data_IF_420647133617
#
_entry.id   IF_420647133617
#
_cell.length_a   1.000
_cell.length_b   1.000
_cell.length_c   1.000
_cell.angle_alpha   90.00
_cell.angle_beta   90.00
_cell.angle_gamma   90.00
#
_symmetry.space_group_name_H-M   'P 1'
#
loop_
_entity.id
_entity.type
_entity.pdbx_description
1 polymer ?
#
# COMPACT_ATOMS: atom_id res chain seq x y z
N UNK A 1 -19.54 -27.74 4.49
CA UNK A 1 -18.58 -26.58 4.02
C UNK A 1 -18.30 -26.50 2.54
N UNK A 2 -18.28 -25.45 2.03
CA UNK A 2 -18.08 -25.34 0.39
C UNK A 2 -16.58 -25.84 0.59
N UNK A 3 -15.85 -26.55 -0.41
CA UNK A 3 -14.15 -26.50 -0.47
C UNK A 3 -13.43 -25.45 -0.94
N UNK A 4 -12.88 -24.80 -0.28
CA UNK A 4 -12.15 -23.58 -0.08
C UNK A 4 -11.13 -23.33 -1.67
N UNK A 5 -11.61 -22.25 -1.63
CA UNK A 5 -10.93 -21.79 -3.11
C UNK A 5 -9.48 -21.71 -3.57
N UNK A 6 -9.08 -21.53 -2.28
CA UNK A 6 -7.43 -21.39 -2.30
C UNK A 6 -7.02 -20.64 -0.46
N UNK A 7 -5.52 -20.94 -0.54
CA UNK A 7 -5.27 -20.52 0.54
C UNK A 7 -3.87 -19.35 0.28
N UNK A 8 -4.22 -18.30 1.44
CA UNK A 8 -2.93 -16.86 1.43
C UNK A 8 -2.56 -17.06 2.46
N UNK A 9 -1.24 -16.74 1.94
CA UNK A 9 0.38 -17.24 3.48
C UNK A 9 0.95 -15.57 2.91
N UNK A 10 0.87 -14.85 4.49
CA UNK A 10 1.36 -13.92 4.34
C UNK A 10 2.87 -13.63 5.39
N UNK A 11 3.58 -14.28 4.21
CA UNK A 11 5.39 -13.95 4.89
C UNK A 11 5.59 -15.17 5.69
N UNK A 12 6.96 -15.00 6.16
CA UNK A 12 7.46 -16.19 7.29
C UNK A 12 7.55 -17.61 6.71
N UNK A 13 7.82 -18.01 5.16
CA UNK A 13 7.51 -19.07 4.57
C UNK A 13 8.39 -20.07 5.30
N UNK A 14 10.10 -19.61 5.47
CA UNK A 14 11.03 -20.43 6.45
C UNK A 14 11.26 -19.30 7.41
N UNK A 15 11.83 -20.55 8.63
CA UNK A 15 12.12 -19.72 9.90
C UNK A 15 13.89 -19.48 10.23
N UNK A 16 14.19 -19.72 9.05
CA UNK A 16 15.67 -19.50 9.19
C UNK A 16 17.08 -18.45 8.07
N UNK A 17 15.66 -17.68 7.42
CA UNK A 17 16.66 -17.16 6.58
C UNK A 17 16.88 -17.62 4.92
N UNK A 18 15.10 -18.20 4.83
CA UNK A 18 15.45 -18.36 3.58
C UNK A 18 16.19 -19.94 3.06
N UNK A 19 16.45 -20.36 4.34
CA UNK A 19 17.43 -22.06 4.50
C UNK A 19 16.63 -22.75 3.11
N UNK A 20 17.49 -23.58 2.50
CA UNK A 20 16.70 -24.23 1.06
C UNK A 20 15.98 -25.35 1.25
N UNK A 21 16.45 -26.35 2.52
CA UNK A 21 15.55 -26.99 2.89
C UNK A 21 14.27 -27.05 3.67
N UNK A 22 14.14 -25.93 3.75
CA UNK A 22 12.61 -25.19 4.29
C UNK A 22 12.16 -24.78 3.47
N UNK A 23 12.60 -24.50 2.51
CA UNK A 23 11.94 -24.03 1.43
C UNK A 23 11.66 -25.07 0.77
N UNK A 24 12.48 -26.08 0.88
CA UNK A 24 12.08 -27.03 -0.28
C UNK A 24 10.84 -28.17 0.90
N UNK A 25 10.67 -27.92 2.28
CA UNK A 25 9.78 -28.47 3.06
C UNK A 25 8.48 -27.80 2.47
N UNK A 26 8.39 -26.66 2.65
CA UNK A 26 7.45 -25.74 2.09
C UNK A 26 6.79 -26.17 0.78
N UNK A 27 7.22 -26.11 -0.13
CA UNK A 27 6.89 -25.92 -1.49
C UNK A 27 6.41 -27.91 -1.37
N UNK A 28 7.16 -28.76 -1.05
CA UNK A 28 6.55 -30.49 -0.79
C UNK A 28 5.11 -30.49 -0.37
N UNK A 29 5.15 -29.61 0.60
CA UNK A 29 3.85 -29.40 1.60
C UNK A 29 2.69 -28.69 0.98
N UNK A 30 2.69 -27.47 0.18
CA UNK A 30 1.96 -26.49 0.36
C UNK A 30 1.85 -26.69 -1.09
N UNK A 31 2.39 -26.79 -2.08
CA UNK A 31 2.43 -27.40 -3.63
C UNK A 31 2.41 -25.75 -4.31
N UNK A 32 1.80 -25.03 -5.83
CA UNK A 32 1.83 -23.90 -6.09
C UNK A 32 -0.12 -23.83 -6.91
N UNK A 33 0.14 -25.54 -7.46
CA UNK A 33 -1.47 -25.29 -7.94
C UNK A 33 -1.84 -26.25 -7.55
N UNK A 34 -3.31 -26.65 -7.76
CA UNK A 34 -4.21 -27.92 -7.45
C UNK A 34 -3.19 -29.63 -7.72
N UNK A 35 -2.87 -29.73 -6.69
CA UNK A 35 -2.86 -31.55 -6.04
C UNK A 35 -1.09 -31.84 -6.50
N UNK A 36 -0.53 -30.30 -6.25
CA UNK A 36 0.58 -30.72 -6.19
C UNK A 36 1.89 -30.93 -5.08
N UNK A 37 0.70 -30.86 -4.07
CA UNK A 37 1.43 -30.86 -2.39
C UNK A 37 0.46 -31.84 -1.67
N UNK A 38 0.29 -31.45 -0.09
CA UNK A 38 -0.29 -31.85 0.62
C UNK A 38 -1.30 -31.07 1.21
N UNK A 39 -1.75 -29.74 0.18
CA UNK A 39 -2.52 -29.25 0.14
C UNK A 39 -3.59 -29.25 -1.59
N UNK A 40 -4.38 -29.58 -1.44
CA UNK A 40 -5.37 -29.81 -2.49
C UNK A 40 -6.12 -28.78 -2.82
N UNK A 41 -5.34 -27.24 -2.88
CA UNK A 41 -6.45 -26.33 -3.19
C UNK A 41 -4.64 -25.09 -3.68
N UNK A 42 -5.10 -23.90 -4.44
CA UNK A 42 -3.76 -23.33 -4.93
C UNK A 42 -3.52 -22.71 -3.75
N UNK A 43 -2.44 -22.23 -3.71
CA UNK A 43 -1.70 -21.59 -2.53
C UNK A 43 -1.14 -20.13 -3.50
N UNK A 44 -1.60 -18.91 -2.35
CA UNK A 44 -0.93 -17.61 -2.81
C UNK A 44 -0.08 -17.33 -2.15
N UNK A 45 0.89 -17.19 -1.54
CA UNK A 45 2.24 -16.82 -0.58
C UNK A 45 2.77 -15.64 -0.79
N UNK A 46 2.90 -14.94 -0.14
CA UNK A 46 4.18 -13.74 -0.26
C UNK A 46 5.18 -13.96 1.04
N UNK A 47 6.66 -13.87 0.81
CA UNK A 47 7.82 -13.84 1.54
C UNK A 47 7.91 -12.91 2.65
N UNK A 48 8.16 -13.08 4.11
CA UNK A 48 7.84 -12.31 4.70
C UNK A 48 10.02 -12.08 5.50
N UNK A 49 9.96 -11.74 6.66
CA UNK A 49 11.49 -11.28 7.16
C UNK A 49 12.48 -12.27 7.17
N UNK A 50 12.13 -13.54 7.70
CA UNK A 50 12.67 -14.58 7.40
C UNK A 50 12.78 -15.05 6.46
N UNK A 51 12.66 -14.87 5.57
CA UNK A 51 12.91 -15.28 4.45
C UNK A 51 13.65 -14.82 2.84
N UNK A 52 15.03 -14.04 3.86
CA UNK A 52 15.96 -13.94 2.82
C UNK A 52 17.17 -14.09 3.68
N UNK A 53 18.14 -14.34 2.39
CA UNK A 53 18.89 -15.21 2.98
C UNK A 53 20.14 -13.92 3.74
N UNK A 54 20.34 -14.06 4.88
CA UNK A 54 21.30 -13.07 5.71
C UNK A 54 22.04 -14.54 6.02
N UNK A 55 23.04 -14.85 5.59
CA UNK A 55 24.10 -15.84 6.30
C UNK A 55 25.14 -14.77 6.98
N UNK A 56 24.84 -13.83 7.12
CA UNK A 56 25.43 -12.79 8.42
C UNK A 56 25.24 -12.44 9.82
N UNK A 57 25.59 -12.40 11.13
CA UNK A 57 25.07 -11.48 11.72
C UNK A 57 25.95 -10.89 12.48
N UNK A 58 26.72 -9.55 12.64
CA UNK A 58 25.42 -8.53 11.97
C UNK A 58 25.18 -8.61 10.60
N UNK A 59 24.34 -8.19 9.85
CA UNK A 59 23.42 -8.40 8.54
C UNK A 59 24.87 -7.10 8.18
N UNK A 60 25.85 -7.87 6.88
CA UNK A 60 26.58 -7.44 6.05
C UNK A 60 26.01 -7.86 4.71
N UNK A 61 25.45 -6.85 3.99
CA UNK A 61 25.52 -6.69 2.41
C UNK A 61 26.10 -7.30 1.70
N UNK A 62 26.66 -8.20 1.54
CA UNK A 62 27.55 -8.47 0.56
C UNK A 62 26.99 -8.60 -0.62
N UNK A 63 27.73 -7.57 -1.53
CA UNK A 63 26.98 -7.38 -2.63
C UNK A 63 27.31 -8.58 -3.52
N UNK A 64 28.25 -10.04 -3.34
CA UNK A 64 28.81 -11.19 -3.69
C UNK A 64 28.30 -12.29 -3.28
N UNK A 65 27.23 -12.16 -2.34
CA UNK A 65 27.05 -13.84 -2.10
C UNK A 65 26.17 -13.95 -2.99
N UNK A 66 27.01 -15.54 -3.57
CA UNK A 66 26.39 -16.07 -4.29
C UNK A 66 25.60 -17.55 -4.50
N UNK A 67 24.85 -16.77 -3.41
CA UNK A 67 23.70 -17.73 -2.78
C UNK A 67 22.29 -17.36 -3.09
N UNK A 68 21.66 -16.86 -4.45
CA UNK A 68 19.90 -16.86 -4.88
C UNK A 68 19.39 -16.91 -3.52
N UNK A 69 18.44 -15.58 -3.05
CA UNK A 69 17.75 -15.17 -2.19
C UNK A 69 16.73 -16.67 -2.09
N UNK A 70 16.73 -18.05 -2.40
CA UNK A 70 16.07 -19.41 -2.39
C UNK A 70 14.54 -19.13 -2.63
N UNK A 71 14.06 -18.81 -1.54
CA UNK A 71 12.40 -18.44 -1.13
C UNK A 71 12.38 -17.06 -2.67
N UNK A 72 12.71 -15.76 -2.43
CA UNK A 72 12.45 -14.81 -3.81
C UNK A 72 12.66 -15.46 -5.05
N UNK A 73 13.78 -16.29 -5.33
CA UNK A 73 13.46 -16.70 -6.33
C UNK A 73 12.63 -17.39 -6.74
N UNK A 74 12.02 -18.88 -6.06
CA UNK A 74 11.66 -19.27 -5.48
C UNK A 74 9.65 -19.05 -6.20
N UNK A 75 9.62 -17.74 -5.44
CA UNK A 75 8.18 -16.80 -5.64
C UNK A 75 8.29 -16.61 -7.18
N UNK A 76 9.40 -16.13 -7.57
CA UNK A 76 9.45 -15.79 -9.20
C UNK A 76 8.77 -16.59 -9.82
N UNK A 77 9.43 -18.17 -10.07
CA UNK A 77 8.81 -18.98 -10.49
C UNK A 77 8.00 -19.62 -10.26
N UNK A 78 7.18 -19.88 -8.96
CA UNK A 78 5.77 -19.96 -8.72
C UNK A 78 4.97 -18.79 -9.49
N UNK A 79 5.01 -17.78 -9.29
CA UNK A 79 4.60 -16.82 -10.07
C UNK A 79 4.32 -17.09 -11.71
N UNK A 80 5.68 -17.55 -12.47
CA UNK A 80 5.57 -18.10 -13.72
C UNK A 80 4.27 -19.46 -13.57
N UNK A 81 3.90 -20.03 -12.58
CA UNK A 81 3.83 -20.89 -13.06
C UNK A 81 2.24 -20.61 -12.71
N UNK A 82 1.86 -19.72 -12.25
CA UNK A 82 0.49 -19.16 -12.21
C UNK A 82 0.29 -17.91 -13.72
N UNK A 83 1.20 -17.68 -14.34
CA UNK A 83 1.22 -16.52 -15.47
C UNK A 83 -0.05 -16.21 -15.82
N UNK A 84 -0.70 -17.50 -16.17
CA UNK A 84 -1.78 -17.33 -16.97
C UNK A 84 -3.21 -16.53 -16.10
N UNK A 85 -3.41 -16.95 -14.95
CA UNK A 85 -4.01 -16.60 -14.00
C UNK A 85 -3.87 -15.11 -12.96
N UNK A 86 -2.53 -14.72 -12.82
CA UNK A 86 -2.07 -13.52 -12.00
C UNK A 86 -1.61 -12.46 -13.14
N UNK A 87 -1.85 -11.40 -12.87
CA UNK A 87 -0.75 -10.41 -13.08
C UNK A 87 0.52 -9.95 -12.36
N UNK A 88 1.43 -9.82 -12.76
CA UNK A 88 3.00 -10.26 -12.31
C UNK A 88 3.51 -8.48 -12.53
N UNK A 89 4.29 -8.05 -11.09
CA UNK A 89 4.97 -7.23 -11.31
C UNK A 89 6.29 -7.42 -11.88
N UNK A 90 7.23 -6.20 -13.05
CA UNK A 90 8.38 -6.64 -13.70
C UNK A 90 9.26 -7.24 -12.98
N UNK A 91 9.24 -7.56 -11.85
CA UNK A 91 10.24 -8.43 -11.47
C UNK A 91 10.00 -9.77 -10.50
N UNK A 92 9.19 -10.13 -11.47
CA UNK A 92 8.35 -11.18 -11.16
C UNK A 92 7.58 -11.35 -9.44
N UNK A 93 7.48 -10.58 -8.56
CA UNK A 93 7.54 -11.05 -6.87
C UNK A 93 5.97 -10.53 -6.40
N UNK A 94 5.68 -9.35 -7.27
CA UNK A 94 4.16 -8.75 -6.28
C UNK A 94 3.19 -9.75 -7.12
N UNK A 95 1.65 -9.64 -6.89
CA UNK A 95 0.95 -10.52 -8.03
C UNK A 95 -0.31 -9.73 -7.26
N UNK A 96 -1.25 -9.90 -8.31
CA UNK A 96 -2.53 -9.66 -8.18
C UNK A 96 -3.63 -11.21 -9.14
N UNK A 97 -4.63 -11.36 -8.73
CA UNK A 97 -5.51 -11.98 -9.60
C UNK A 97 -7.08 -12.07 -9.09
N UNK A 98 -7.64 -12.26 -10.10
CA UNK A 98 -9.13 -11.99 -9.65
C UNK A 98 -9.79 -13.60 -9.64
N UNK A 99 -10.89 -13.49 -8.32
CA UNK A 99 -11.43 -15.07 -7.90
C UNK A 99 -13.11 -14.53 -8.45
N UNK A 100 -13.58 -14.25 -9.25
CA UNK A 100 -14.91 -13.85 -10.07
C UNK A 100 -15.10 -12.29 -9.44
N UNK A 101 -16.05 -11.40 -9.49
CA UNK A 101 -15.76 -10.28 -9.10
C UNK A 101 -14.88 -9.18 -7.97
N UNK A 102 -13.93 -10.63 -7.18
CA UNK A 102 -12.94 -9.88 -6.66
C UNK A 102 -11.68 -9.92 -6.94
N UNK A 103 -10.94 -8.80 -6.16
CA UNK A 103 -9.43 -8.54 -6.91
C UNK A 103 -8.87 -8.72 -5.37
N UNK A 104 -7.39 -9.43 -5.83
CA UNK A 104 -6.51 -9.98 -4.73
C UNK A 104 -5.58 -9.43 -5.12
N UNK A 105 -4.71 -9.03 -4.03
CA UNK A 105 -3.02 -8.35 -3.96
C UNK A 105 -2.37 -8.92 -3.20
N UNK A 106 -0.99 -9.02 -3.68
CA UNK A 106 0.12 -9.36 -2.86
C UNK A 106 1.29 -8.72 -3.07
N UNK A 107 1.49 -7.98 -1.72
CA UNK A 107 2.60 -7.00 -1.68
C UNK A 107 3.53 -7.60 -1.21
N UNK A 108 3.70 -8.77 -0.90
CA UNK A 108 4.94 -9.78 0.00
C UNK A 108 5.02 -9.52 1.11
N UNK A 109 6.13 -8.56 1.22
CA UNK A 109 6.94 -7.92 2.79
C UNK A 109 6.06 -6.67 3.17
N UNK A 110 5.96 -5.89 2.93
CA UNK A 110 4.99 -4.69 2.52
C UNK A 110 5.11 -3.54 1.81
N UNK A 111 3.56 -2.90 1.68
CA UNK A 111 3.64 -1.63 0.50
C UNK A 111 4.40 -0.75 0.98
N UNK A 112 5.42 -0.61 -0.05
CA UNK A 112 6.36 0.78 0.26
C UNK A 112 7.00 0.93 -0.96
N UNK A 113 7.78 1.94 -1.40
CA UNK A 113 8.44 2.31 -2.56
C UNK A 113 10.00 2.15 -2.77
N UNK A 114 10.32 1.93 -4.23
CA UNK A 114 11.04 1.22 -4.42
C UNK A 114 12.84 1.17 -3.26
N UNK A 115 13.05 -0.22 -3.23
CA UNK A 115 14.19 -0.41 -1.92
C UNK A 115 14.20 -1.69 -2.00
N UNK A 116 15.47 -2.56 -1.05
CA UNK A 116 15.94 -4.08 -1.66
C UNK A 116 14.62 -4.67 -0.47
N UNK A 117 14.16 -4.37 0.03
CA UNK A 117 12.90 -4.99 0.88
C UNK A 117 11.71 -5.10 0.21
N UNK A 118 11.23 -3.76 -0.02
CA UNK A 118 9.41 -3.70 -0.55
C UNK A 118 9.75 -4.11 -2.13
N UNK A 119 10.92 -3.98 -2.65
CA UNK A 119 11.28 -4.00 -4.05
C UNK A 119 9.77 -3.13 -5.08
N UNK A 120 9.36 -2.36 -4.35
CA UNK A 120 8.86 -1.21 -5.19
C UNK A 120 7.17 -2.08 -5.41
N UNK A 121 7.18 -2.89 -4.83
CA UNK A 121 5.41 -3.14 -4.11
C UNK A 121 4.40 -2.09 -4.10
N UNK A 122 4.27 -1.07 -4.04
CA UNK A 122 3.64 0.41 -4.17
C UNK A 122 3.47 0.52 -5.07
N UNK A 123 4.41 1.22 -5.97
CA UNK A 123 4.36 1.16 -7.51
C UNK A 123 3.15 0.11 -8.22
N UNK A 124 3.77 -1.12 -7.75
CA UNK A 124 2.72 -2.23 -8.33
C UNK A 124 1.70 -2.03 -8.02
N UNK A 125 1.16 -2.02 -6.58
CA UNK A 125 -0.19 -1.57 -6.63
C UNK A 125 -1.04 -0.77 -7.18
N UNK A 126 -0.80 0.48 -6.87
CA UNK A 126 -1.36 2.02 -7.45
C UNK A 126 -1.74 1.06 -9.21
N UNK A 127 -0.54 1.08 -9.66
CA UNK A 127 -0.73 0.43 -11.41
C UNK A 127 -1.54 -0.49 -11.17
N UNK A 128 -1.81 -1.34 -10.25
CA UNK A 128 -2.85 -2.94 -10.39
C UNK A 128 -4.34 -2.90 -10.51
N UNK A 129 -4.34 -1.51 -9.22
CA UNK A 129 -6.00 -1.04 -8.93
C UNK A 129 -6.79 -0.38 -9.90
N UNK A 130 -5.25 0.74 -10.53
CA UNK A 130 -6.05 1.48 -11.57
C UNK A 130 -5.94 0.59 -13.28
N UNK A 131 -5.83 -0.57 -13.21
CA UNK A 131 -5.52 -1.38 -14.82
C UNK A 131 -6.67 -2.22 -14.00
N UNK A 132 -7.04 -3.06 -13.01
CA UNK A 132 -7.94 -4.08 -12.81
C UNK A 132 -8.82 -4.08 -12.27
N UNK A 133 -8.91 -2.89 -11.30
CA UNK A 133 -10.43 -2.55 -10.39
C UNK A 133 -10.92 -0.95 -11.39
N UNK A 134 -9.92 -0.01 -11.15
CA UNK A 134 -9.93 1.14 -11.96
C UNK A 134 -11.47 1.54 -10.84
N UNK A 135 -12.37 2.22 -12.09
CA UNK A 135 -13.58 2.78 -11.88
C UNK A 135 -14.98 1.79 -11.16
N UNK A 136 -14.20 0.37 -11.35
CA UNK A 136 -15.53 -0.86 -11.48
C UNK A 136 -16.26 -0.91 -9.58
N UNK A 137 -16.07 -0.40 -8.80
CA UNK A 137 -15.57 -0.67 -7.35
C UNK A 137 -15.78 -1.50 -6.80
N UNK A 138 -15.20 -2.79 -7.74
CA UNK A 138 -15.69 -4.22 -7.56
C UNK A 138 -14.30 -4.40 -6.22
N UNK A 139 -14.70 -5.75 -5.47
CA UNK A 139 -13.93 -5.64 -3.45
C UNK A 139 -12.71 -6.28 -4.40
N UNK A 140 -11.82 -5.26 -3.34
CA UNK A 140 -10.24 -5.50 -3.35
C UNK A 140 -9.91 -6.10 -1.83
N UNK A 141 -9.06 -7.10 -1.58
CA UNK A 141 -8.33 -7.79 -0.77
C UNK A 141 -6.91 -7.48 -0.98
N UNK A 142 -6.30 -7.08 -0.05
CA UNK A 142 -4.72 -6.74 0.16
C UNK A 142 -4.28 -7.70 1.06
N UNK A 143 -2.70 -8.10 0.87
CA UNK A 143 -2.42 -9.16 2.03
C UNK A 143 -0.41 -9.06 2.00
N UNK A 144 -0.14 -8.84 2.58
CA UNK A 144 1.56 -8.74 2.66
C UNK A 144 1.79 -9.02 4.12
N UNK A 145 3.46 -9.11 4.97
CA UNK A 145 3.80 -9.71 5.81
C UNK A 145 3.52 -8.61 7.26
N UNK A 146 4.44 -7.38 6.84
CA UNK A 146 4.49 -6.65 7.89
C UNK A 146 2.94 -5.96 8.64
N UNK A 147 3.06 -5.64 10.10
CA UNK A 147 2.05 -5.04 10.07
C UNK A 147 1.90 -3.54 9.84
N UNK A 148 0.72 -2.99 9.97
CA UNK A 148 0.87 -0.97 9.12
C UNK A 148 1.55 -0.56 10.64
N UNK A 149 2.07 -0.97 11.43
CA UNK A 149 2.91 -0.08 12.36
C UNK A 149 4.40 -0.51 11.74
N UNK A 150 4.92 -1.27 11.75
CA UNK A 150 6.11 -1.31 10.74
C UNK A 150 5.95 -1.05 9.60
N UNK A 151 5.22 -0.14 9.04
CA UNK A 151 5.41 1.07 7.99
C UNK A 151 6.40 1.93 8.51
N UNK A 152 7.52 1.65 8.06
CA UNK A 152 8.60 2.40 8.85
C UNK A 152 9.04 3.94 8.31
N UNK A 153 8.24 4.31 7.37
CA UNK A 153 8.10 6.12 7.53
C UNK A 153 6.50 7.04 8.10
N UNK A 154 5.98 7.44 7.92
CA UNK A 154 4.99 8.59 8.10
C UNK A 154 4.49 8.19 6.35
N UNK A 155 5.52 8.88 5.98
CA UNK A 155 5.29 8.99 4.22
C UNK A 155 5.16 7.77 3.68
N UNK A 156 5.42 6.41 3.75
CA UNK A 156 5.15 5.53 3.68
C UNK A 156 3.58 4.96 3.52
N UNK A 157 3.13 4.92 4.81
CA UNK A 157 2.29 4.71 5.41
C UNK A 157 0.85 5.82 4.87
N UNK A 158 1.25 6.87 4.70
CA UNK A 158 0.47 8.17 3.94
C UNK A 158 0.31 7.61 2.64
N UNK A 159 1.79 7.23 1.88
CA UNK A 159 1.70 6.75 0.67
C UNK A 159 0.59 5.73 0.26
N UNK A 160 1.04 4.39 1.02
CA UNK A 160 -0.28 3.41 0.71
C UNK A 160 -1.47 3.92 1.25
N UNK A 161 -1.65 4.58 2.24
CA UNK A 161 -3.39 5.07 2.52
C UNK A 161 -3.90 5.42 1.37
N UNK A 162 -3.50 6.49 0.61
CA UNK A 162 -4.35 7.33 -0.79
C UNK A 162 -3.92 6.35 -1.93
N UNK A 163 -2.96 5.11 -1.99
CA UNK A 163 -3.25 4.22 -2.82
C UNK A 163 -4.33 3.36 -2.64
N UNK A 164 -4.74 3.10 -1.91
CA UNK A 164 -6.01 2.29 -2.12
C UNK A 164 -7.19 3.23 -1.42
N UNK A 165 -7.11 4.83 -0.95
CA UNK A 165 -8.50 5.17 0.26
C UNK A 165 -9.65 5.31 -1.03
N UNK A 166 -9.59 5.20 -2.15
CA UNK A 166 -10.80 5.19 -3.07
C UNK A 166 -11.20 4.28 -3.46
N UNK A 167 -10.46 3.23 -3.28
CA UNK A 167 -11.09 1.44 -3.49
C UNK A 167 -12.34 0.94 -2.65
N UNK A 168 -12.65 -0.20 -3.14
CA UNK A 168 -13.31 -1.13 -2.28
C UNK A 168 -12.65 -2.03 -1.56
N UNK A 169 -11.36 -1.50 -1.00
CA UNK A 169 -10.65 -2.77 0.27
C UNK A 169 -11.69 -3.22 0.91
N UNK A 170 -12.46 -4.08 0.69
CA UNK A 170 -12.89 -4.96 2.17
C UNK A 170 -11.88 -5.60 3.12
N UNK A 171 -10.97 -6.06 3.26
CA UNK A 171 -9.98 -6.34 4.05
C UNK A 171 -8.59 -6.07 3.67
N UNK A 172 -7.72 -6.21 5.12
CA UNK A 172 -5.93 -6.19 4.50
C UNK A 172 -5.73 -7.28 5.59
N UNK A 173 -5.17 -8.08 5.17
CA UNK A 173 -4.37 -9.58 5.56
C UNK A 173 -2.98 -9.07 6.25
N UNK A 174 -2.45 -9.62 7.43
CA UNK A 174 -1.02 -9.82 7.66
C UNK A 174 -0.43 -10.30 8.71
N UNK A 175 0.64 -10.61 8.38
CA UNK A 175 1.77 -11.59 9.32
C UNK A 175 1.99 -10.73 11.03
N UNK A 176 3.51 -11.26 10.34
CA UNK A 176 4.85 -11.23 11.23
C UNK A 176 4.77 -10.66 12.96
N UNK A 177 3.47 -10.09 13.66
CA UNK A 177 3.87 -9.88 14.97
C UNK A 177 3.23 -10.99 16.22
N UNK A 178 2.69 -12.44 15.76
CA UNK A 178 2.21 -13.60 16.17
C UNK A 178 1.13 -12.77 17.46
N UNK A 179 0.54 -11.88 17.67
CA UNK A 179 -0.06 -11.51 17.99
C UNK A 179 -1.22 -12.18 18.97
N UNK A 180 -1.48 -12.57 17.56
CA UNK A 180 -3.47 -13.05 17.39
C UNK A 180 -4.35 -12.06 17.34
N UNK A 181 -3.90 -10.85 17.32
CA UNK A 181 -4.76 -9.74 16.94
C UNK A 181 -5.51 -9.74 16.05
N UNK A 182 -6.98 -10.06 16.30
CA UNK A 182 -7.97 -10.30 15.52
C UNK A 182 -8.50 -9.72 14.67
N UNK A 183 -8.46 -8.58 14.48
CA UNK A 183 -9.00 -7.67 13.57
C UNK A 183 -8.99 -6.06 14.57
N UNK A 184 -8.76 -5.06 13.45
CA UNK A 184 -8.43 -3.43 13.69
C UNK A 184 -8.48 -2.69 12.59
N UNK A 185 -8.87 -1.62 13.11
CA UNK A 185 -9.42 -0.39 12.08
C UNK A 185 -8.02 0.37 11.85
N UNK A 186 -7.70 0.15 10.85
CA UNK A 186 -6.60 1.59 10.34
C UNK A 186 -7.15 2.41 8.97
N UNK A 187 -6.50 3.24 9.08
CA UNK A 187 -5.73 4.41 10.35
C UNK A 187 -6.73 4.43 11.71
N UNK A 188 -6.12 4.39 12.71
CA UNK A 188 -6.77 4.56 13.76
C UNK A 188 -7.82 5.72 14.27
N UNK A 189 -7.68 6.86 13.54
CA UNK A 189 -8.31 7.91 13.76
C UNK A 189 -9.82 8.35 12.74
N UNK A 190 -10.45 8.22 13.42
CA UNK A 190 -12.10 8.39 12.61
C UNK A 190 -11.97 9.52 11.41
N UNK A 191 -11.02 10.57 11.47
CA UNK A 191 -10.85 11.22 10.72
C UNK A 191 -10.63 10.98 8.95
N UNK A 192 -10.15 9.71 8.80
CA UNK A 192 -9.57 9.48 7.79
C UNK A 192 -10.70 7.89 7.62
N UNK A 193 -11.12 7.79 6.39
CA UNK A 193 -11.72 6.70 5.94
C UNK A 193 -10.45 5.12 6.82
N UNK A 194 -11.09 4.79 7.15
CA UNK A 194 -10.99 3.05 8.15
C UNK A 194 -11.02 2.01 7.32
N UNK A 195 -9.98 0.80 7.45
CA UNK A 195 -9.62 -0.44 6.84
C UNK A 195 -9.74 -1.24 7.32
N UNK A 196 -11.03 -2.35 7.46
CA UNK A 196 -10.97 -3.82 8.26
C UNK A 196 -9.95 -4.08 7.98
N UNK A 197 -8.70 -4.40 9.12
CA UNK A 197 -7.26 -5.44 9.05
C UNK A 197 -7.08 -6.79 9.88
N UNK A 198 -6.81 -7.49 9.40
CA UNK A 198 -6.83 -8.68 10.28
C UNK A 198 -5.35 -9.73 10.39
N UNK A 199 -5.11 -10.11 11.43
CA UNK A 199 -3.81 -11.00 11.79
C UNK A 199 -4.19 -12.59 12.42
N UNK A 200 -4.10 -13.38 12.09
CA UNK A 200 -4.33 -14.76 12.18
C UNK A 200 -3.45 -14.78 13.61
N UNK A 201 -2.51 -14.14 13.68
CA UNK A 201 -1.34 -15.11 15.32
C UNK A 201 -0.51 -16.07 14.73
N UNK A 202 0.44 -16.16 15.64
CA UNK A 202 1.70 -17.59 15.44
C UNK A 202 0.98 -19.06 14.95
N UNK A 203 1.66 -19.72 13.86
CA UNK A 203 1.52 -20.63 13.48
C UNK A 203 2.18 -21.71 14.27
N UNK A 204 2.44 -21.56 15.84
CA UNK A 204 3.54 -21.89 16.55
C UNK A 204 3.12 -23.44 17.04
N UNK A 205 4.09 -23.98 16.53
CA UNK A 205 4.51 -25.59 17.61
C UNK A 205 5.39 -25.35 18.27
N UNK A 206 4.36 -25.57 19.47
CA UNK A 206 5.36 -25.40 20.98
C UNK A 206 5.59 -26.99 21.06
N UNK A 207 6.73 -27.23 20.84
CA UNK A 207 7.14 -28.64 21.02
C UNK A 207 6.54 -29.14 22.75
N UNK A 208 6.42 -28.40 23.78
CA UNK A 208 6.27 -28.47 25.25
C UNK A 208 4.62 -28.43 25.58
N UNK A 209 4.25 -27.34 24.60
CA UNK A 209 2.64 -27.61 24.93
C UNK A 209 1.57 -29.18 24.88
N UNK A 210 1.42 -29.43 26.01
CA UNK A 210 0.70 -30.51 25.56
C UNK A 210 -0.67 -30.37 24.71
N UNK A 211 -0.98 -29.48 23.86
CA UNK A 211 -1.54 -29.18 23.42
C UNK A 211 -1.55 -28.66 21.81
N UNK A 212 -1.18 -29.50 20.82
CA UNK A 212 -0.57 -28.26 19.31
C UNK A 212 -1.75 -28.04 19.31
N UNK A 213 -1.83 -26.60 18.28
CA UNK A 213 -2.87 -26.06 17.95
C UNK A 213 -2.03 -25.03 16.37
N UNK A 214 -3.12 -25.35 15.75
CA UNK A 214 -2.88 -24.48 14.01
C UNK A 214 -3.94 -23.45 14.13
N UNK A 215 -3.57 -22.58 13.77
CA UNK A 215 -4.94 -21.15 13.94
C UNK A 215 -4.65 -20.46 12.34
N UNK A 216 -5.92 -20.30 11.96
CA UNK A 216 -5.70 -19.95 10.45
C UNK A 216 -7.32 -18.90 10.52
N UNK A 217 -7.66 -18.24 9.43
CA UNK A 217 -8.74 -17.75 9.08
C UNK A 217 -9.46 -18.44 8.03
N UNK A 218 -10.99 -17.98 7.95
CA UNK A 218 -11.31 -18.87 7.34
C UNK A 218 -12.33 -17.37 6.63
N UNK A 219 -11.96 -17.12 5.00
CA UNK A 219 -12.61 -16.30 4.63
C UNK A 219 -13.80 -16.40 3.73
N UNK A 220 -15.02 -16.32 4.23
CA UNK A 220 -16.01 -16.64 3.35
C UNK A 220 -16.48 -14.89 2.40
N UNK A 221 -16.46 -15.25 1.00
CA UNK A 221 -17.27 -13.68 0.53
C UNK A 221 -17.99 -14.16 -0.50
N UNK A 222 -19.28 -13.36 -0.21
CA UNK A 222 -20.46 -13.51 -1.10
C UNK A 222 -20.47 -11.96 -1.99
N UNK A 223 -20.21 -12.19 -3.11
CA UNK A 223 -20.34 -10.68 -3.79
C UNK A 223 -21.56 -10.08 -4.54
N UNK A 224 -22.36 -11.44 -3.86
CA UNK A 224 -23.65 -11.36 -4.21
C UNK A 224 -24.51 -10.44 -3.31
N UNK A 225 -24.49 -11.11 -2.22
CA UNK A 225 -24.93 -10.42 -1.16
C UNK A 225 -24.09 -9.54 -0.83
N UNK A 226 -22.72 -9.41 -0.76
CA UNK A 226 -21.82 -8.05 0.06
C UNK A 226 -21.22 -8.47 1.37
N UNK A 227 -21.41 -9.59 1.33
CA UNK A 227 -20.51 -10.36 2.72
C UNK A 227 -19.23 -10.77 2.88
N UNK A 228 -18.64 -10.31 3.50
CA UNK A 228 -17.71 -11.04 3.72
C UNK A 228 -17.38 -11.67 5.27
N UNK A 229 -17.10 -13.10 5.94
CA UNK A 229 -17.51 -13.24 6.86
C UNK A 229 -15.81 -13.89 7.43
N UNK A 230 -15.20 -13.30 8.33
CA UNK A 230 -13.90 -14.00 8.76
C UNK A 230 -13.70 -14.47 10.01
N UNK A 231 -13.99 -15.42 10.22
CA UNK A 231 -13.79 -17.08 11.16
C UNK A 231 -11.97 -17.29 11.35
N UNK A 232 -11.96 -16.48 12.46
CA UNK A 232 -11.04 -17.14 13.17
C UNK A 232 -11.48 -18.89 13.81
N UNK A 233 -10.15 -19.56 13.22
CA UNK A 233 -10.59 -21.15 13.47
C UNK A 233 -8.83 -21.53 14.16
N UNK A 234 -9.02 -22.18 15.15
CA UNK A 234 -7.99 -22.83 15.91
C UNK A 234 -8.29 -24.89 15.70
N UNK A 235 -7.10 -25.32 15.59
CA UNK A 235 -7.60 -26.91 15.65
C UNK A 235 -6.75 -27.70 16.31
N UNK A 236 -6.67 -28.14 17.51
CA UNK A 236 -5.68 -29.32 18.01
C UNK A 236 -5.71 -30.14 17.33
N UNK A 237 -4.47 -31.29 17.45
CA UNK A 237 -4.14 -32.52 17.04
C UNK A 237 -5.58 -33.65 16.70
N UNK A 238 -6.55 -33.04 18.00
CA UNK A 238 -8.01 -34.04 17.92
C UNK A 238 -9.31 -33.36 18.01
N UNK A 239 -9.31 -31.80 17.97
CA UNK A 239 -10.55 -30.89 18.08
C UNK A 239 -10.72 -29.92 17.15
N UNK A 240 -11.51 -29.30 16.26
CA UNK A 240 -11.62 -28.36 15.77
C UNK A 240 -12.63 -27.60 17.10
N UNK A 241 -12.32 -26.59 17.16
CA UNK A 241 -12.93 -25.45 18.48
C UNK A 241 -12.98 -24.03 17.72
N UNK A 242 -14.26 -23.57 18.30
CA UNK A 242 -15.08 -22.55 17.71
C UNK A 242 -15.45 -21.74 19.12
N UNK A 243 -13.97 -21.33 19.20
CA UNK A 243 -14.53 -20.18 20.14
C UNK A 243 -13.97 -18.95 20.38
N UNK A 244 -13.20 -18.04 18.60
CA UNK A 244 -13.53 -16.85 19.38
C UNK A 244 -14.31 -16.28 18.47
N UNK A 245 -14.43 -15.18 18.79
CA UNK A 245 -15.66 -14.17 18.27
C UNK A 245 -15.49 -13.96 16.62
N UNK A 246 -16.86 -14.27 16.08
CA UNK A 246 -16.53 -14.33 14.59
C UNK A 246 -16.81 -12.76 14.19
N UNK A 247 -16.00 -12.33 13.48
CA UNK A 247 -15.58 -11.04 12.55
C UNK A 247 -16.71 -11.44 11.47
N UNK A 248 -17.59 -10.25 11.40
CA UNK A 248 -19.29 -10.36 10.06
C UNK A 248 -18.75 -9.05 9.53
N UNK A 249 -18.88 -8.75 8.15
CA UNK A 249 -18.52 -7.79 7.47
C UNK A 249 -19.73 -7.89 6.49
N UNK A 250 -20.30 -6.89 6.70
CA UNK A 250 -21.35 -6.43 5.36
C UNK A 250 -21.53 -5.29 5.17
N UNK A 251 -20.60 -5.45 3.91
CA UNK A 251 -20.42 -4.19 2.82
C UNK A 251 -21.52 -3.47 2.35
N UNK A 252 -22.23 -2.09 2.85
CA UNK A 252 -23.13 -2.47 1.71
C UNK A 252 -22.87 -2.12 0.06
N UNK A 253 -23.56 -2.78 -0.44
CA UNK A 253 -23.55 -2.97 -2.09
C UNK A 253 -23.40 -1.36 -2.68
N UNK A 254 -22.09 -1.58 -3.37
CA UNK A 254 -21.68 -0.09 -3.82
C UNK A 254 -21.32 0.79 -2.41
N UNK A 255 -20.10 1.27 -2.72
CA UNK A 255 -19.32 2.49 -2.25
C UNK A 255 -19.71 2.73 -3.41
N UNK A 256 -21.10 3.65 -3.59
CA UNK A 256 -21.24 5.19 -4.18
C UNK A 256 -19.44 5.38 -4.47
N UNK A 257 -18.99 5.80 -5.66
CA UNK A 257 -17.82 6.80 -5.56
C UNK A 257 -18.96 8.15 -5.24
N UNK A 258 -18.44 8.82 -4.52
CA UNK A 258 -18.82 10.58 -4.93
C UNK A 258 -18.54 10.42 -6.00
N UNK A 259 -19.15 10.55 -6.80
CA UNK A 259 -19.71 10.95 -8.48
C UNK A 259 -18.29 10.89 -9.25
N UNK A 260 -18.10 9.82 -9.77
CA UNK A 260 -17.17 9.71 -11.40
C UNK A 260 -18.03 10.25 -12.27
N UNK A 261 -18.90 11.26 -12.28
CA UNK A 261 -19.26 11.88 -13.14
C UNK A 261 -17.72 12.58 -12.29
N UNK A 262 -16.86 12.82 -13.07
CA UNK A 262 -15.30 13.07 -13.38
C UNK A 262 -15.33 14.29 -11.89
N UNK A 263 -14.89 13.98 -10.82
CA UNK A 263 -14.32 15.26 -9.58
C UNK A 263 -14.70 16.54 -10.26
N UNK A 264 -15.10 17.35 -10.20
CA UNK A 264 -15.50 18.98 -10.46
C UNK A 264 -15.17 19.61 -10.07
N UNK A 265 -14.78 19.56 -8.62
CA UNK A 265 -14.61 20.25 -7.43
C UNK A 265 -13.05 21.20 -7.20
N UNK A 266 -12.39 22.00 -7.25
CA UNK A 266 -10.89 22.17 -6.53
C UNK A 266 -11.11 22.25 -5.84
N UNK A 267 -9.85 21.71 -5.08
CA UNK A 267 -9.46 22.20 -3.70
C UNK A 267 -9.69 22.84 -2.74
N UNK A 268 -9.91 22.81 -1.96
CA UNK A 268 -10.09 23.89 -0.83
C UNK A 268 -8.52 24.77 -0.20
N UNK A 269 -8.70 25.79 -0.06
CA UNK A 269 -9.47 26.81 -0.56
C UNK A 269 -9.03 27.36 -1.88
N UNK A 270 -10.39 28.01 -2.95
CA UNK A 270 -10.28 28.41 -3.62
C UNK A 270 -11.49 29.56 -3.81
N UNK A 271 -10.13 30.60 -4.36
CA UNK A 271 -8.81 30.81 -4.72
C UNK A 271 -7.88 30.33 -3.11
N UNK A 272 -6.87 29.82 -3.82
CA UNK A 272 -5.65 29.50 -2.90
C UNK A 272 -5.06 30.64 -1.98
N UNK A 273 -4.47 30.69 -1.18
CA UNK A 273 -4.54 31.77 -0.17
C UNK A 273 -3.18 31.37 0.49
N UNK A 274 -2.02 32.47 0.28
CA UNK A 274 -0.91 32.17 1.37
C UNK A 274 -0.95 32.42 2.65
N UNK A 275 -0.12 31.26 3.02
CA UNK A 275 0.19 31.34 4.50
C UNK A 275 1.54 32.41 4.82
N UNK A 276 2.70 31.79 4.24
CA UNK A 276 3.19 33.06 4.11
C UNK A 276 3.71 33.71 2.72
N UNK A 277 3.27 34.85 2.52
CA UNK A 277 3.87 35.69 1.25
C UNK A 277 5.14 35.74 1.15
N UNK A 278 5.40 36.07 -0.37
CA UNK A 278 6.96 36.13 -1.09
C UNK A 278 7.82 36.78 0.32
N UNK A 279 9.03 36.50 0.55
CA UNK A 279 10.21 37.10 1.44
C UNK A 279 11.54 36.35 0.78
N UNK A 280 12.76 37.66 1.11
CA UNK A 280 13.80 36.98 0.60
C UNK A 280 14.51 36.26 1.83
N UNK A 281 15.08 35.35 0.95
CA UNK A 281 16.02 34.48 1.88
C UNK A 281 17.01 34.74 1.39
N UNK A 282 17.86 35.21 0.18
CA UNK A 282 19.00 35.57 -0.12
C UNK A 282 19.06 36.65 -1.04
N UNK A 283 20.33 37.37 -1.70
CA UNK A 283 20.29 38.27 -2.46
C UNK A 283 19.82 37.90 -4.06
N UNK A 284 19.78 36.68 -3.85
CA UNK A 284 19.44 35.74 -5.40
C UNK A 284 18.07 34.58 -5.18
N UNK A 285 17.55 35.03 -4.24
CA UNK A 285 16.43 34.03 -4.17
C UNK A 285 15.31 34.93 -3.20
N UNK A 286 13.82 33.68 -3.15
CA UNK A 286 12.92 34.20 -2.57
C UNK A 286 11.79 33.07 -2.39
N UNK A 287 11.36 33.05 -1.14
CA UNK A 287 10.82 31.73 -0.34
C UNK A 287 9.49 32.07 -0.40
N UNK A 288 8.32 31.31 -0.30
CA UNK A 288 6.83 31.59 -0.33
C UNK A 288 6.15 29.98 0.00
N UNK A 289 5.43 30.50 1.12
CA UNK A 289 4.44 29.30 1.23
C UNK A 289 2.83 29.43 1.16
N UNK A 290 2.37 28.35 0.38
CA UNK A 290 0.75 28.59 0.67
C UNK A 290 0.35 28.09 1.71
N UNK A 291 -1.19 27.94 2.05
CA UNK A 291 -1.95 27.24 2.93
C UNK A 291 -2.20 25.36 2.71
N UNK A 292 -2.09 24.85 3.47
CA UNK A 292 -2.58 23.67 3.64
C UNK A 292 -3.62 24.09 2.68
N UNK A 293 -3.69 23.01 1.30
CA UNK A 293 -5.18 23.06 0.60
C UNK A 293 -5.48 21.29 0.87
N UNK A 294 -6.75 20.93 0.99
CA UNK A 294 -7.65 20.02 0.90
C UNK A 294 -8.30 19.66 -0.43
N UNK A 295 -8.74 18.32 -0.66
CA UNK A 295 -9.34 17.72 -1.36
C UNK A 295 -10.86 17.31 -0.74
N UNK A 296 -11.75 17.20 -0.90
CA UNK A 296 -12.64 16.74 0.38
C UNK A 296 -13.57 15.46 -0.07
N UNK A 297 -12.82 15.02 -1.53
CA UNK A 297 -13.25 13.56 -2.37
C UNK A 297 -12.03 12.53 -1.69
N UNK A 298 -10.61 13.41 -1.84
CA UNK A 298 -9.68 13.00 -1.16
C UNK A 298 -8.67 12.15 -2.17
N UNK A 299 -8.54 13.31 -3.42
CA UNK A 299 -7.73 12.71 -4.58
C UNK A 299 -6.39 12.82 -4.67
N UNK A 300 -6.09 14.12 -3.28
CA UNK A 300 -4.79 14.36 -3.16
C UNK A 300 -4.60 15.89 -3.34
N UNK A 301 -3.85 17.04 -3.37
CA UNK A 301 -3.77 17.78 -3.64
C UNK A 301 -1.85 18.09 -4.26
N UNK A 302 -2.13 19.00 -5.38
CA UNK A 302 -0.66 19.64 -5.66
C UNK A 302 -0.67 21.02 -5.88
N UNK A 303 0.72 21.82 -5.77
CA UNK A 303 0.64 22.96 -5.45
C UNK A 303 1.57 23.47 -6.53
N UNK A 304 0.81 24.41 -7.49
CA UNK A 304 1.65 25.47 -8.72
C UNK A 304 1.86 26.97 -7.92
N UNK A 305 3.53 27.63 -8.11
CA UNK A 305 4.04 28.57 -7.94
C UNK A 305 4.16 29.31 -9.27
N UNK A 306 3.46 30.23 -10.12
CA UNK A 306 3.99 30.94 -10.75
C UNK A 306 4.87 32.24 -10.44
N UNK A 307 5.24 32.59 -11.60
CA UNK A 307 6.03 33.40 -11.45
C UNK A 307 5.77 34.64 -12.23
N UNK A 308 4.94 35.48 -12.33
CA UNK A 308 4.35 36.63 -13.36
C UNK A 308 4.73 37.50 -13.95
N UNK A 309 6.16 37.97 -13.57
CA UNK A 309 6.98 39.09 -14.11
C UNK A 309 7.91 38.94 -15.30
N UNK A 310 8.25 37.80 -16.05
CA UNK A 310 9.06 37.36 -16.75
C UNK A 310 10.59 38.25 -16.59
N UNK A 311 10.70 38.32 -15.47
CA UNK A 311 12.19 39.20 -15.35
C UNK A 311 13.32 37.61 -15.49
N UNK A 312 14.24 38.26 -15.75
CA UNK A 312 15.51 36.61 -16.09
C UNK A 312 15.82 36.22 -14.52
N UNK A 313 15.74 35.12 -14.41
CA UNK A 313 16.01 33.70 -12.95
C UNK A 313 14.91 33.90 -12.56
N UNK A 314 13.64 34.43 -12.61
CA UNK A 314 12.18 33.63 -12.00
C UNK A 314 12.19 32.63 -13.10
N UNK A 315 11.45 31.87 -11.81
CA UNK A 315 10.74 30.26 -12.46
C UNK A 315 9.97 29.98 -11.78
N UNK A 316 8.95 29.05 -12.37
CA UNK A 316 7.68 28.80 -12.02
C UNK A 316 8.19 27.36 -11.25
N UNK A 317 7.60 26.67 -10.40
CA UNK A 317 7.74 25.49 -9.76
C UNK A 317 7.17 24.60 -10.36
N UNK A 318 6.84 24.66 -11.71
CA UNK A 318 5.67 23.02 -11.87
C UNK A 318 4.79 23.17 -10.74
N UNK A 319 4.14 21.66 -11.42
CA UNK A 319 3.34 20.68 -9.93
C UNK A 319 4.47 20.08 -9.52
N UNK A 320 4.12 20.43 -7.55
CA UNK A 320 5.05 20.07 -6.70
C UNK A 320 3.88 19.69 -5.39
N UNK A 321 3.92 18.67 -4.64
CA UNK A 321 3.29 18.12 -3.50
C UNK A 321 3.69 19.47 -2.44
N UNK A 322 4.53 19.81 -2.38
CA UNK A 322 5.08 20.73 -1.75
C UNK A 322 4.46 22.40 -1.36
N UNK A 323 3.63 22.36 -0.04
CA UNK A 323 2.88 23.64 -0.14
C UNK A 323 4.14 25.09 0.34
N UNK A 324 5.41 24.80 -0.38
CA UNK A 324 6.59 25.51 -0.29
C UNK A 324 7.30 25.87 -1.31
N UNK A 325 8.06 26.93 -1.87
CA UNK A 325 8.61 27.33 -3.30
C UNK A 325 9.98 28.29 -2.72
N UNK A 326 10.93 27.75 -3.19
CA UNK A 326 11.76 28.87 -3.72
C UNK A 326 12.73 28.99 -4.54
N UNK A 327 12.26 30.67 -5.26
CA UNK A 327 13.05 30.50 -6.52
C UNK A 327 14.07 31.13 -6.29
N UNK A 328 15.24 30.45 -6.85
CA UNK A 328 16.69 30.63 -7.00
C UNK A 328 17.51 31.07 -8.24
N UNK A 329 18.55 31.63 -8.00
CA UNK A 329 19.00 32.04 -9.28
C UNK A 329 18.42 33.72 -10.07
N UNK A 330 17.73 33.96 -8.89
CA UNK A 330 17.08 35.67 -9.58
C UNK A 330 18.42 36.90 -9.32
N UNK A 331 17.72 37.55 -9.99
CA UNK A 331 18.73 38.93 -10.25
C UNK A 331 18.60 40.35 -9.20
N UNK A 332 19.20 40.15 -8.76
CA UNK A 332 19.37 41.21 -7.36
C UNK A 332 18.91 42.05 -7.70
N UNK A 333 17.98 43.12 -6.72
CA UNK A 333 17.30 44.26 -7.06
C UNK A 333 16.16 44.23 -8.23
N UNK A 334 15.23 43.27 -8.32
CA UNK A 334 14.67 42.78 -9.13
C UNK A 334 13.47 42.51 -8.62
N UNK A 335 12.14 43.00 -9.00
CA UNK A 335 11.16 42.77 -8.63
C UNK A 335 10.27 41.61 -8.91
N UNK A 336 9.96 40.78 -8.48
CA UNK A 336 9.33 39.14 -8.69
C UNK A 336 8.13 39.13 -8.05
N UNK A 337 7.34 38.51 -8.93
CA UNK A 337 5.47 38.52 -8.57
C UNK A 337 5.29 37.19 -8.18
N UNK A 338 4.28 36.56 -7.63
CA UNK A 338 4.28 35.29 -7.72
C UNK A 338 2.73 35.15 -7.45
N UNK A 339 1.98 34.13 -7.78
CA UNK A 339 0.63 33.49 -7.19
C UNK A 339 0.75 32.13 -7.31
N UNK A 340 0.07 31.53 -6.45
CA UNK A 340 -0.36 30.39 -6.02
C UNK A 340 -1.56 29.35 -6.37
N UNK A 341 -1.67 28.46 -7.28
CA UNK A 341 -2.92 27.57 -7.31
C UNK A 341 -2.38 26.18 -7.04
N UNK A 342 -3.77 25.77 -6.57
CA UNK A 342 -3.88 23.90 -5.88
C UNK A 342 -4.28 23.06 -7.35
N UNK A 343 -4.27 22.07 -7.80
CA UNK A 343 -4.91 21.07 -8.28
C UNK A 343 -5.16 19.89 -7.31
N UNK A 344 -6.75 18.84 -7.60
CA UNK A 344 -6.78 17.46 -7.13
C UNK A 344 -5.66 16.70 -8.21
N UNK A 345 -5.72 15.41 -8.00
CA UNK A 345 -5.09 14.05 -8.47
C UNK A 345 -6.47 13.19 -9.33
N UNK A 346 -7.72 14.08 -9.07
CA UNK A 346 -8.45 13.64 -9.87
C UNK A 346 -8.89 13.46 -11.49
N UNK A 347 -8.61 12.58 -12.06
CA UNK A 347 -9.44 12.52 -13.54
C UNK A 347 -9.26 13.75 -14.35
N UNK A 348 -10.04 14.58 -13.55
CA UNK A 348 -10.33 16.06 -14.34
C UNK A 348 -9.35 16.95 -13.84
N UNK A 349 -8.72 16.95 -12.98
CA UNK A 349 -7.53 17.32 -12.57
C UNK A 349 -8.12 19.25 -12.07
N UNK A 350 -9.10 19.07 -11.00
CA UNK A 350 -9.29 20.71 -10.98
C UNK A 350 -8.91 21.67 -10.62
N UNK A 351 -8.24 22.72 -10.63
CA UNK A 351 -7.61 23.17 -10.29
C UNK A 351 -8.35 24.75 -9.37
N UNK A 352 -7.88 25.20 -8.79
CA UNK A 352 -8.77 26.29 -7.82
C UNK A 352 -8.08 27.54 -8.62
N UNK A 353 -8.65 28.59 -8.28
CA UNK A 353 -8.25 29.77 -8.88
C UNK A 353 -6.92 30.13 -8.26
N UNK A 354 -6.56 31.37 -8.49
CA UNK A 354 -5.09 31.93 -8.33
C UNK A 354 -5.15 32.39 -7.08
N UNK A 355 -4.45 32.41 -5.90
CA UNK A 355 -4.03 33.54 -4.99
C UNK A 355 -3.87 34.99 -5.66
N UNK A 356 -4.12 35.66 -4.55
CA UNK A 356 -3.96 37.16 -4.76
C UNK A 356 -2.29 37.04 -4.74
N UNK A 357 -2.25 37.87 -6.26
CA UNK A 357 -0.27 37.69 -6.98
C UNK A 357 -0.21 39.07 -5.47
N UNK A 358 1.55 38.14 -5.21
CA UNK A 358 2.30 38.98 -4.05
C UNK A 358 3.86 39.28 -5.09
N UNK A 359 3.85 40.45 -4.99
CA UNK A 359 5.26 41.09 -5.27
C UNK A 359 6.55 41.22 -4.17
N UNK A 360 7.32 40.94 -4.51
CA UNK A 360 9.05 40.83 -3.96
C UNK A 360 10.28 41.00 -4.29
N UNK A 361 11.18 42.12 -4.10
CA UNK A 361 11.99 42.38 -4.44
C UNK A 361 13.39 41.51 -3.92
N UNK A 362 14.03 41.13 -5.17
CA UNK A 362 15.25 39.86 -4.70
C UNK A 362 16.37 41.17 -4.25
N UNK A 363 16.75 41.06 -2.87
CA UNK A 363 18.02 41.60 -2.18
C UNK A 363 17.52 41.90 -1.44
N UNK A 364 18.26 42.30 -0.57
CA UNK A 364 18.27 42.56 1.49
C UNK A 364 18.70 44.44 0.85
#
# INVERSE_FOLDING_TARGET
MARPRGLLLAGDLTNYYGVPGQWYEFTNDYGVVNGEGRIDFPVYEGYGNHDFDTLSDPPTISPESPLTDVVIDGIRSRNEQRAEEVNVSSNGLHYSWDWDSVHFVSLNLYPGFNNPYSKGSLAFLEKDLANNVGVSGRPVVIFFHYDLGALRSRRTAAAFYYAIHDYNVIGIFHGHTHTGRRHYLWPASTLYKQFDVYEHGPATFDPKATKKFLRYLVVDIDSGNNTMTVVPRYTTTDTLIDNWETSSYIWSKAISFGNTTGDTVPPTPDPMIWAVKPYVTSGTSISMTATIATDAEGDGVQYYFEETTGNPGGTDSGWQNSETYEDTGLVANTIYSYRVKTRDLSSNVNETGYSPERAKIAGY
#
